data_IF_037784853025
#
_entry.id   IF_037784853025
#
_cell.length_a   1.000
_cell.length_b   1.000
_cell.length_c   1.000
_cell.angle_alpha   90.00
_cell.angle_beta   90.00
_cell.angle_gamma   90.00
#
_symmetry.space_group_name_H-M   'P 1'
#
loop_
_entity.id
_entity.type
_entity.pdbx_description
1 polymer ?
#
# COMPACT_ATOMS: atom_id res chain seq x y z
N UNK A 1 -6.75 15.21 19.73
CA UNK A 1 -7.45 13.60 18.89
C UNK A 1 -7.08 12.55 19.51
N UNK A 2 -8.24 12.05 19.85
CA UNK A 2 -7.31 10.23 20.92
C UNK A 2 -7.94 9.33 20.41
N UNK A 3 -7.45 8.04 20.41
CA UNK A 3 -8.00 6.88 19.88
C UNK A 3 -6.99 6.01 20.74
N UNK A 4 -7.75 4.55 20.93
CA UNK A 4 -7.51 3.07 21.23
C UNK A 4 -7.03 1.80 20.06
N UNK A 5 -6.22 0.92 19.74
CA UNK A 5 -6.35 0.72 19.31
C UNK A 5 -4.93 -0.93 19.14
N UNK A 6 -5.15 -2.31 19.53
CA UNK A 6 -4.03 -2.77 19.07
C UNK A 6 -2.80 -2.74 19.00
N UNK A 7 -1.43 -2.99 19.48
CA UNK A 7 -0.41 -2.65 19.05
C UNK A 7 0.22 -3.73 18.28
N UNK A 8 -0.62 -5.25 18.16
CA UNK A 8 -0.23 -5.93 16.70
C UNK A 8 -1.05 -5.61 15.59
N UNK A 9 -1.89 -5.08 15.91
CA UNK A 9 -2.61 -4.86 14.41
C UNK A 9 -2.22 -3.58 14.11
N UNK A 10 -2.00 -2.59 14.69
CA UNK A 10 -1.11 -1.53 14.18
C UNK A 10 0.19 -1.80 13.45
N UNK A 11 1.12 -1.87 14.05
CA UNK A 11 2.25 -2.65 14.01
C UNK A 11 2.48 -4.18 12.69
N UNK A 12 1.54 -4.94 12.88
CA UNK A 12 1.40 -5.45 10.93
C UNK A 12 0.66 -5.29 10.00
N UNK A 13 0.27 -3.60 9.79
CA UNK A 13 -0.60 -3.27 8.95
C UNK A 13 0.53 -2.09 8.57
N UNK A 14 1.29 -1.45 9.20
CA UNK A 14 2.72 -0.79 9.17
C UNK A 14 3.63 -1.58 8.47
N UNK A 15 3.67 -2.67 9.10
CA UNK A 15 4.80 -3.36 8.21
C UNK A 15 4.77 -3.94 6.83
N UNK A 16 3.23 -3.82 6.50
CA UNK A 16 2.88 -4.24 4.93
C UNK A 16 3.21 -2.76 3.99
N UNK A 17 2.75 -2.05 4.99
CA UNK A 17 3.03 -0.99 4.30
C UNK A 17 4.42 -0.34 3.79
N UNK A 18 5.18 -0.14 4.86
CA UNK A 18 6.09 0.40 4.65
C UNK A 18 7.12 -0.72 3.46
N UNK A 19 6.85 -1.28 3.11
CA UNK A 19 7.38 -1.75 1.75
C UNK A 19 6.65 -1.14 0.58
N UNK A 20 6.09 0.05 0.48
CA UNK A 20 5.93 0.76 -0.86
C UNK A 20 6.87 1.50 -0.29
N UNK A 21 7.13 1.93 0.45
CA UNK A 21 8.12 3.36 0.85
C UNK A 21 9.57 2.97 0.55
N UNK A 22 9.94 4.20 -0.34
CA UNK A 22 11.14 4.10 -1.25
C UNK A 22 12.33 4.15 -0.02
N UNK A 23 13.36 4.09 -0.24
CA UNK A 23 14.84 4.33 0.88
C UNK A 23 15.25 5.41 0.64
N UNK A 24 15.02 6.27 -0.38
CA UNK A 24 15.13 7.30 -0.97
C UNK A 24 13.90 7.96 -1.73
N UNK A 25 13.35 9.23 -1.04
CA UNK A 25 12.46 9.61 -1.66
C UNK A 25 12.40 11.15 -1.96
N UNK A 26 11.95 11.92 -3.10
CA UNK A 26 12.13 13.44 -3.55
C UNK A 26 10.88 13.97 -2.57
N UNK A 27 10.55 13.69 -2.26
CA UNK A 27 9.63 14.27 -1.24
C UNK A 27 9.55 13.67 0.11
N UNK A 28 9.96 14.49 1.21
CA UNK A 28 10.57 13.56 2.49
C UNK A 28 8.79 13.51 3.00
N UNK A 29 8.09 14.32 2.87
CA UNK A 29 6.52 13.39 2.99
C UNK A 29 6.21 11.82 3.09
N UNK A 30 6.81 11.63 1.96
CA UNK A 30 6.84 10.26 1.73
C UNK A 30 7.52 9.16 2.36
N UNK A 31 8.23 9.97 3.22
CA UNK A 31 9.35 9.10 4.00
C UNK A 31 8.04 8.88 5.41
N UNK A 32 6.82 9.37 5.19
CA UNK A 32 5.93 9.32 6.48
C UNK A 32 4.78 7.76 6.35
N UNK A 33 3.74 7.46 6.80
CA UNK A 33 2.82 6.95 6.69
C UNK A 33 1.75 8.46 6.96
N UNK A 34 0.63 7.87 6.37
CA UNK A 34 -0.18 9.45 6.15
C UNK A 34 -1.10 8.34 7.10
N UNK A 35 -2.14 8.91 8.27
CA UNK A 35 -2.96 8.60 9.12
C UNK A 35 -3.92 9.20 9.04
N UNK A 36 -5.53 8.90 8.60
CA UNK A 36 -6.29 9.57 8.67
C UNK A 36 -7.66 8.80 9.55
N UNK A 37 -7.64 9.45 10.59
CA UNK A 37 -8.50 9.14 11.72
C UNK A 37 -10.13 9.74 11.00
N UNK A 38 -11.10 8.59 10.99
CA UNK A 38 -12.53 9.06 10.35
C UNK A 38 -13.17 8.03 10.57
N UNK A 39 -14.97 8.55 11.50
CA UNK A 39 -15.90 7.60 11.61
C UNK A 39 -15.62 6.46 12.63
N UNK A 40 -14.48 6.75 13.51
CA UNK A 40 -14.31 5.50 14.39
C UNK A 40 -13.23 4.21 13.46
N UNK A 41 -12.75 4.70 12.39
CA UNK A 41 -11.88 3.79 11.50
C UNK A 41 -10.61 4.74 11.54
N UNK A 42 -9.17 4.32 11.51
CA UNK A 42 -8.01 4.56 10.86
C UNK A 42 -7.62 4.04 9.54
N UNK A 43 -7.80 5.03 8.65
CA UNK A 43 -6.59 4.59 6.99
C UNK A 43 -5.45 4.98 7.32
N UNK A 44 -4.41 4.01 7.03
CA UNK A 44 -3.12 4.39 6.86
C UNK A 44 -2.77 4.18 5.24
N UNK A 45 -2.16 5.15 4.89
CA UNK A 45 -1.75 5.45 3.56
C UNK A 45 -0.23 5.42 3.34
N UNK A 46 0.46 4.47 2.31
CA UNK A 46 1.75 5.00 2.21
C UNK A 46 2.38 4.77 0.74
N UNK A 47 3.23 5.45 0.47
CA UNK A 47 3.58 6.11 -0.80
C UNK A 47 4.74 6.23 -1.97
N UNK A 48 5.01 5.89 -2.60
CA UNK A 48 6.36 6.27 -3.16
C UNK A 48 6.13 7.57 -4.33
N UNK A 49 5.06 8.39 -4.46
CA UNK A 49 4.58 8.93 -5.37
C UNK A 49 3.98 7.74 -7.05
N UNK A 50 4.72 6.99 -7.68
CA UNK A 50 4.21 5.98 -7.90
C UNK A 50 3.51 5.06 -7.42
N UNK A 51 3.57 4.41 -6.83
CA UNK A 51 2.47 3.32 -6.09
C UNK A 51 2.19 3.99 -4.95
N UNK A 52 0.77 3.18 -4.11
CA UNK A 52 -0.12 3.51 -3.35
C UNK A 52 -0.54 1.97 -2.42
N UNK A 53 -0.28 2.17 -1.27
CA UNK A 53 -0.86 1.14 -0.34
C UNK A 53 -1.71 1.82 0.55
N UNK A 54 -2.70 1.73 0.55
CA UNK A 54 -4.14 2.19 1.92
C UNK A 54 -4.45 0.79 2.26
N UNK A 55 -4.37 0.64 4.18
CA UNK A 55 -5.40 0.03 4.52
C UNK A 55 -5.86 0.44 5.82
N UNK A 56 -7.17 -0.23 6.63
CA UNK A 56 -7.98 0.43 7.37
C UNK A 56 -7.98 -0.73 8.37
N UNK A 57 -8.32 0.35 10.01
CA UNK A 57 -8.07 -0.30 11.28
C UNK A 57 -8.87 0.22 11.92
N UNK A 58 -10.23 -0.39 12.43
CA UNK A 58 -11.39 0.44 13.23
C UNK A 58 -10.43 0.24 14.38
N UNK A 59 -11.07 1.40 15.08
CA UNK A 59 -10.46 1.91 16.12
C UNK A 59 -11.58 1.38 17.43
N UNK A 60 -11.39 1.21 18.85
CA UNK A 60 -11.67 0.35 20.08
C UNK A 60 -12.74 1.40 20.44
N UNK A 61 -11.54 2.98 20.25
CA UNK A 61 -12.79 4.04 20.84
C UNK A 61 -11.92 5.23 20.35
N UNK A 62 -12.33 6.52 19.97
CA UNK A 62 -12.46 7.51 19.06
C UNK A 62 -12.72 8.63 19.87
N UNK A 63 -11.91 9.84 20.00
CA UNK A 63 -12.54 10.96 20.48
C UNK A 63 -11.92 12.26 19.68
N UNK A 64 -12.87 12.94 18.53
CA UNK A 64 -12.33 13.30 17.33
C UNK A 64 -11.52 13.04 16.13
N UNK A 65 -11.57 13.59 15.16
CA UNK A 65 -11.14 13.35 13.78
C UNK A 65 -9.84 13.98 13.46
N UNK A 66 -8.68 13.48 12.18
CA UNK A 66 -7.96 14.50 11.77
C UNK A 66 -7.05 13.46 11.15
N UNK A 67 -5.85 14.22 10.14
CA UNK A 67 -5.30 13.59 9.08
C UNK A 67 -3.99 14.42 9.66
N UNK A 68 -2.75 13.39 9.82
CA UNK A 68 -1.77 13.64 10.25
C UNK A 68 -0.39 12.82 9.54
N UNK A 69 0.72 13.41 9.54
CA UNK A 69 1.42 12.14 9.24
C UNK A 69 2.74 11.74 9.89
N UNK A 70 3.31 10.69 10.24
CA UNK A 70 4.17 10.45 11.08
C UNK A 70 5.44 9.35 10.29
N UNK A 71 6.43 10.01 10.11
CA UNK A 71 7.71 9.53 9.74
C UNK A 71 7.85 7.93 9.92
N UNK A 72 7.94 7.19 8.94
CA UNK A 72 7.67 5.43 8.64
C UNK A 72 8.30 4.61 9.68
N UNK A 73 9.85 5.00 10.01
CA UNK A 73 11.04 4.06 10.59
C UNK A 73 10.33 4.37 12.20
N UNK A 74 10.55 5.48 12.47
CA UNK A 74 10.19 5.79 13.67
C UNK A 74 9.00 5.06 14.56
N UNK A 75 7.88 5.47 13.99
CA UNK A 75 6.54 4.62 14.52
C UNK A 75 6.68 3.37 14.40
N UNK A 76 7.56 3.04 13.11
CA UNK A 76 7.48 0.85 12.70
C UNK A 76 8.28 0.62 13.87
N UNK A 77 9.42 1.04 14.18
CA UNK A 77 10.51 0.80 15.22
C UNK A 77 9.96 0.38 17.16
N UNK A 78 9.24 1.77 16.77
CA UNK A 78 8.36 1.96 17.95
C UNK A 78 7.19 0.85 18.64
N UNK A 79 6.55 0.60 17.41
CA UNK A 79 5.73 -0.59 17.80
C UNK A 79 5.89 -1.78 17.47
N UNK A 80 6.95 -2.03 16.56
CA UNK A 80 7.10 -3.74 16.35
C UNK A 80 7.44 -4.80 17.63
N UNK A 81 8.57 -3.82 18.73
CA UNK A 81 9.01 -4.39 20.18
C UNK A 81 8.15 -4.88 20.66
N UNK A 82 6.71 -3.63 20.66
CA UNK A 82 5.42 -3.86 21.86
C UNK A 82 4.69 -5.47 21.79
N UNK A 83 4.84 -6.21 22.75
CA UNK A 83 3.68 -7.15 22.65
C UNK A 83 2.38 -6.82 22.63
N UNK A 84 1.52 -7.98 22.26
CA UNK A 84 -0.04 -7.45 22.18
C UNK A 84 -0.03 -6.80 23.41
N UNK A 85 -1.05 -5.81 23.10
CA UNK A 85 -1.30 -4.75 24.04
C UNK A 85 -2.41 -3.43 23.07
N UNK A 86 -2.82 -3.16 24.00
CA UNK A 86 -4.11 -1.51 23.99
C UNK A 86 -2.68 -0.52 23.72
N UNK A 87 -2.85 0.09 22.30
CA UNK A 87 -2.40 1.38 22.72
C UNK A 87 -3.55 2.30 22.97
N UNK A 88 -3.07 3.28 23.32
CA UNK A 88 -3.47 5.18 23.44
C UNK A 88 -2.93 6.15 22.62
N UNK A 89 -3.36 6.40 21.62
CA UNK A 89 -2.44 7.52 20.74
C UNK A 89 -3.49 8.83 21.31
N UNK A 90 -3.10 9.83 21.37
CA UNK A 90 -3.01 11.16 21.30
C UNK A 90 -2.56 12.39 20.74
N UNK A 91 -3.14 12.67 19.93
CA UNK A 91 -2.74 13.58 18.87
C UNK A 91 -2.91 15.22 19.04
N UNK A 92 -2.10 15.69 19.52
CA UNK A 92 -1.82 17.20 19.68
C UNK A 92 -1.50 18.42 18.63
N UNK A 93 -2.42 18.56 17.36
CA UNK A 93 -2.24 19.27 16.21
C UNK A 93 -1.53 20.66 16.76
N UNK A 94 -1.86 21.14 18.00
CA UNK A 94 -0.91 22.59 18.35
C UNK A 94 0.33 22.42 18.28
N UNK A 95 0.67 21.09 18.95
CA UNK A 95 2.14 20.88 19.37
C UNK A 95 3.24 20.33 18.24
N UNK A 96 2.24 19.86 17.03
CA UNK A 96 2.66 19.07 16.09
C UNK A 96 3.48 17.84 16.90
N UNK A 97 3.01 16.85 17.74
CA UNK A 97 3.22 15.84 17.99
C UNK A 97 1.76 14.66 18.32
N UNK A 98 2.56 13.46 18.23
CA UNK A 98 1.83 12.30 18.68
C UNK A 98 2.24 11.72 19.80
N UNK A 99 1.00 11.58 21.06
CA UNK A 99 1.58 10.80 21.80
C UNK A 99 1.42 9.47 22.25
N UNK A 100 1.77 8.14 22.04
CA UNK A 100 1.74 6.66 22.12
C UNK A 100 1.96 6.28 23.75
N UNK A 101 0.80 6.16 24.66
CA UNK A 101 0.71 5.16 25.78
C UNK A 101 0.46 3.86 25.90
N UNK A 102 1.03 3.38 26.78
CA UNK A 102 1.14 1.40 26.64
C UNK A 102 1.47 1.23 28.14
N UNK A 103 0.76 0.23 28.24
CA UNK A 103 0.95 -0.57 30.12
C UNK A 103 2.39 -0.26 30.73
N UNK A 104 3.34 0.05 29.91
CA UNK A 104 4.83 -0.10 30.47
C UNK A 104 5.58 1.16 30.49
N UNK A 105 5.22 2.29 29.27
CA UNK A 105 5.46 3.30 28.98
C UNK A 105 4.68 4.41 27.99
N UNK A 106 5.77 4.99 27.30
CA UNK A 106 5.14 5.88 26.33
C UNK A 106 6.25 6.86 25.46
N UNK A 107 5.80 6.70 23.89
CA UNK A 107 6.85 7.40 23.51
C UNK A 107 6.19 8.51 22.71
N UNK A 108 6.51 9.55 22.17
CA UNK A 108 6.34 10.87 21.45
C UNK A 108 7.08 11.13 19.76
N UNK A 109 6.37 11.66 18.88
CA UNK A 109 6.88 11.96 18.10
C UNK A 109 6.28 13.14 17.41
N UNK A 110 7.34 13.74 16.42
CA UNK A 110 6.82 14.90 16.02
C UNK A 110 5.60 14.32 14.95
N UNK A 111 4.86 15.01 14.60
CA UNK A 111 3.89 14.67 13.29
C UNK A 111 3.84 16.01 12.30
N UNK A 112 3.46 15.46 10.95
CA UNK A 112 3.44 16.59 9.80
C UNK A 112 1.94 16.35 9.31
N UNK A 113 1.84 17.79 8.80
CA UNK A 113 0.63 18.23 8.21
C UNK A 113 0.28 16.99 7.21
N UNK A 114 -0.96 16.25 6.98
CA UNK A 114 -1.46 15.61 5.76
C UNK A 114 -1.99 16.23 4.54
N UNK A 115 -1.71 17.63 4.50
CA UNK A 115 -1.71 18.70 3.71
C UNK A 115 -0.62 18.63 2.91
N UNK A 116 0.39 18.53 2.83
CA UNK A 116 1.48 17.99 2.05
C UNK A 116 1.64 16.34 1.59
N UNK A 117 0.99 15.68 1.76
CA UNK A 117 0.87 14.43 1.19
C UNK A 117 0.32 14.82 -0.08
N UNK A 118 0.94 14.09 -0.88
CA UNK A 118 0.33 13.58 -2.32
C UNK A 118 -1.08 13.19 -2.38
N UNK A 119 -1.97 13.85 -3.11
CA UNK A 119 -3.43 13.04 -2.88
C UNK A 119 -3.56 11.66 -4.03
N UNK A 120 -3.99 10.83 -4.08
CA UNK A 120 -4.13 9.70 -4.69
C UNK A 120 -5.61 10.37 -6.18
N UNK A 121 -4.98 9.92 -7.09
CA UNK A 121 -5.77 10.14 -8.00
C UNK A 121 -6.84 9.07 -8.66
N UNK A 122 -8.21 9.18 -8.41
CA UNK A 122 -9.55 8.47 -8.55
C UNK A 122 -9.34 7.62 -9.67
N UNK A 123 -9.78 6.63 -9.60
CA UNK A 123 -9.91 5.78 -10.88
C UNK A 123 -11.06 6.21 -11.52
N UNK A 124 -10.47 6.62 -12.88
CA UNK A 124 -11.99 6.82 -14.06
C UNK A 124 -13.29 6.26 -14.12
N UNK A 125 -15.04 6.34 -13.97
CA UNK A 125 -15.90 5.47 -13.36
C UNK A 125 -15.80 4.77 -14.82
N UNK A 126 -15.16 4.67 -15.88
CA UNK A 126 -15.23 4.13 -17.22
C UNK A 126 -13.83 3.29 -17.17
N UNK A 127 -13.79 2.92 -15.94
CA UNK A 127 -12.28 1.54 -15.90
C UNK A 127 -12.77 0.37 -15.67
N UNK A 128 -11.81 -0.31 -17.04
CA UNK A 128 -12.71 -2.27 -16.88
C UNK A 128 -12.46 -2.19 -15.83
N UNK A 129 -13.26 -3.62 -15.52
CA UNK A 129 -13.27 -4.21 -14.17
C UNK A 129 -13.14 -5.90 -14.56
N UNK A 130 -12.22 -6.43 -13.77
CA UNK A 130 -12.06 -8.00 -13.90
C UNK A 130 -12.24 -8.52 -12.35
N UNK A 131 -12.57 -9.65 -12.12
CA UNK A 131 -12.99 -10.47 -11.18
C UNK A 131 -11.78 -11.63 -11.03
N UNK A 132 -10.52 -11.96 -10.17
CA UNK A 132 -9.94 -13.04 -10.23
C UNK A 132 -9.69 -13.64 -8.92
N UNK A 133 -9.58 -14.93 -8.86
CA UNK A 133 -9.25 -15.62 -7.24
C UNK A 133 -7.81 -15.21 -7.04
N UNK A 134 -7.57 -14.76 -6.01
CA UNK A 134 -6.54 -14.24 -5.64
C UNK A 134 -5.05 -15.07 -5.51
N UNK A 135 -5.55 -16.51 -5.69
CA UNK A 135 -4.43 -17.37 -5.21
C UNK A 135 -3.95 -17.73 -6.54
N UNK A 136 -5.14 -17.33 -7.95
CA UNK A 136 -4.59 -17.62 -9.09
C UNK A 136 -3.86 -16.31 -9.83
N UNK A 137 -4.37 -15.11 -9.16
CA UNK A 137 -3.65 -13.69 -9.39
C UNK A 137 -2.29 -14.34 -9.05
N UNK A 138 -1.66 -14.60 -7.80
CA UNK A 138 -0.37 -14.46 -7.34
C UNK A 138 0.41 -15.39 -7.97
N UNK A 139 -0.08 -16.67 -8.21
CA UNK A 139 0.13 -17.71 -8.80
C UNK A 139 0.94 -17.23 -10.18
N UNK A 140 0.10 -16.47 -11.11
CA UNK A 140 -0.03 -15.70 -12.57
C UNK A 140 1.18 -14.83 -12.14
N UNK A 141 1.38 -14.06 -11.37
CA UNK A 141 2.44 -13.42 -11.12
C UNK A 141 3.51 -14.02 -10.82
N UNK A 142 3.60 -14.81 -10.14
CA UNK A 142 4.55 -15.53 -9.56
C UNK A 142 5.54 -16.35 -10.93
N UNK A 143 4.62 -16.51 -11.50
CA UNK A 143 5.32 -17.37 -12.87
C UNK A 143 5.56 -16.13 -13.66
N UNK A 144 5.25 -15.49 -14.02
CA UNK A 144 5.60 -13.93 -15.11
C UNK A 144 6.95 -13.49 -14.41
N UNK A 145 6.37 -12.91 -13.31
CA UNK A 145 7.77 -11.51 -12.94
C UNK A 145 9.10 -12.15 -12.92
N UNK A 146 9.90 -13.07 -13.19
CA UNK A 146 10.80 -13.43 -13.45
C UNK A 146 11.46 -12.93 -14.78
N UNK A 147 10.35 -12.82 -15.59
CA UNK A 147 10.30 -13.06 -17.38
C UNK A 147 10.21 -11.05 -17.93
N UNK A 148 10.08 -10.18 -16.69
CA UNK A 148 10.52 -9.02 -17.00
C UNK A 148 11.47 -8.45 -16.58
N UNK A 149 11.76 -7.64 -17.97
CA UNK A 149 13.12 -7.23 -18.12
C UNK A 149 13.90 -5.66 -17.18
N UNK A 150 15.08 -5.43 -17.21
CA UNK A 150 15.46 -4.34 -16.33
C UNK A 150 16.01 -3.37 -17.52
N UNK A 151 15.32 -2.76 -18.43
CA UNK A 151 15.69 -2.29 -19.54
C UNK A 151 15.41 -0.67 -19.41
N UNK A 152 16.01 0.37 -19.24
CA UNK A 152 15.33 1.99 -18.88
C UNK A 152 14.95 2.39 -20.87
N UNK A 153 15.56 1.97 -21.75
CA UNK A 153 15.05 2.46 -22.59
C UNK A 153 13.90 1.10 -23.55
N UNK A 154 13.76 0.36 -23.02
CA UNK A 154 12.45 -0.39 -23.13
C UNK A 154 11.62 -0.31 -21.68
N UNK A 155 10.99 0.39 -21.10
CA UNK A 155 9.85 0.35 -19.48
C UNK A 155 9.16 -0.63 -19.54
N UNK A 156 8.53 -0.55 -20.90
CA UNK A 156 7.21 -1.70 -21.16
C UNK A 156 7.41 -2.97 -20.95
N UNK A 157 8.83 -3.17 -21.09
CA UNK A 157 9.49 -4.99 -20.88
C UNK A 157 9.52 -4.90 -19.19
N UNK A 158 9.97 -4.09 -18.24
CA UNK A 158 9.81 -3.95 -16.41
C UNK A 158 8.69 -4.61 -16.40
N UNK A 159 7.54 -4.83 -16.82
CA UNK A 159 6.39 -5.26 -16.31
C UNK A 159 5.81 -6.59 -16.66
N UNK A 160 4.70 -6.72 -16.34
CA UNK A 160 4.03 -8.11 -16.52
C UNK A 160 2.43 -7.27 -17.42
N UNK A 161 2.33 -7.45 -18.46
CA UNK A 161 1.54 -7.48 -19.38
C UNK A 161 0.14 -7.97 -19.05
N UNK A 162 -0.97 -7.39 -19.22
CA UNK A 162 -2.43 -7.67 -18.88
C UNK A 162 -2.87 -7.62 -19.94
N UNK A 163 -3.60 -8.37 -20.43
CA UNK A 163 -4.60 -8.59 -21.93
C UNK A 163 -5.70 -9.71 -22.01
N UNK A 164 -6.57 -8.20 -21.36
CA UNK A 164 -7.96 -8.88 -21.42
C UNK A 164 -9.25 -8.81 -23.02
N UNK A 165 -9.54 -9.90 -23.38
CA UNK A 165 -10.12 -9.81 -24.90
C UNK A 165 -11.69 -11.01 -24.38
N UNK A 166 -12.10 -11.02 -25.63
CA UNK A 166 -13.57 -11.46 -25.54
C UNK A 166 -12.94 -13.01 -25.69
N UNK A 167 -11.94 -13.72 -25.28
CA UNK A 167 -11.49 -14.97 -25.52
C UNK A 167 -10.71 -15.04 -24.20
N UNK A 168 -10.02 -14.55 -23.35
CA UNK A 168 -9.51 -15.01 -22.44
C UNK A 168 -8.74 -13.69 -21.57
N UNK A 169 -8.32 -13.81 -20.28
CA UNK A 169 -7.33 -12.99 -19.86
C UNK A 169 -5.94 -13.69 -20.00
N UNK A 170 -5.38 -12.77 -21.19
CA UNK A 170 -3.15 -13.26 -21.42
C UNK A 170 -2.60 -12.38 -19.94
N UNK A 171 -1.54 -12.70 -19.14
CA UNK A 171 -0.70 -12.27 -18.18
C UNK A 171 0.58 -12.68 -19.05
N UNK A 172 1.57 -11.92 -18.90
CA UNK A 172 2.31 -11.67 -20.48
C UNK A 172 3.95 -11.43 -19.27
N UNK A 173 4.98 -11.59 -19.47
CA UNK A 173 6.40 -11.02 -19.26
C UNK A 173 6.96 -11.74 -20.47
N UNK A 174 7.86 -10.72 -20.96
CA UNK A 174 9.32 -11.23 -21.81
C UNK A 174 10.01 -9.72 -21.13
N UNK A 175 11.84 -10.31 -21.84
CA UNK A 175 12.91 -9.70 -21.32
C UNK A 175 13.63 -9.56 -23.27
N UNK A 176 12.92 -10.24 -24.00
CA UNK A 176 13.18 -9.99 -25.48
C UNK A 176 14.53 -11.44 -25.52
N UNK A 177 14.89 -12.26 -24.31
CA UNK A 177 15.32 -13.69 -24.28
C UNK A 177 14.23 -14.98 -24.11
N UNK A 178 13.17 -14.80 -23.13
CA UNK A 178 12.30 -15.52 -22.59
C UNK A 178 10.98 -14.80 -22.24
N UNK A 179 10.09 -15.60 -22.74
CA UNK A 179 8.48 -15.10 -22.49
C UNK A 179 7.97 -16.07 -21.60
N UNK A 180 7.17 -15.30 -21.04
CA UNK A 180 6.27 -16.64 -19.83
C UNK A 180 4.61 -15.71 -20.51
N UNK A 181 3.53 -16.65 -20.79
CA UNK A 181 2.34 -16.50 -20.88
C UNK A 181 1.40 -17.35 -20.04
N UNK A 182 0.94 -16.66 -19.27
CA UNK A 182 -0.59 -17.39 -18.50
C UNK A 182 -1.95 -16.84 -19.03
N UNK A 183 -2.56 -18.00 -19.43
CA UNK A 183 -3.91 -17.82 -19.93
C UNK A 183 -5.13 -18.17 -19.13
N UNK A 184 -6.28 -17.34 -18.74
CA UNK A 184 -7.35 -17.70 -18.13
C UNK A 184 -8.37 -17.48 -18.73
N UNK A 185 -9.17 -18.72 -19.47
CA UNK A 185 -10.16 -18.58 -20.36
C UNK A 185 -11.43 -18.18 -19.95
N UNK A 186 -11.46 -18.60 -18.24
CA UNK A 186 -12.66 -18.20 -17.45
C UNK A 186 -12.89 -16.41 -17.11
N UNK A 187 -11.82 -15.99 -17.32
CA UNK A 187 -11.73 -14.34 -17.41
C UNK A 187 -11.77 -13.77 -18.73
N UNK A 188 -13.14 -13.07 -19.30
CA UNK A 188 -13.09 -12.67 -20.56
C UNK A 188 -14.17 -11.12 -20.54
N UNK A 189 -13.92 -10.71 -21.73
CA UNK A 189 -14.64 -8.94 -21.97
C UNK A 189 -14.93 -8.92 -23.36
N UNK A 190 -15.70 -8.29 -23.69
CA UNK A 190 -16.30 -8.04 -25.28
C UNK A 190 -16.00 -6.67 -25.64
N UNK A 191 -15.28 -6.02 -24.57
CA UNK A 191 -14.52 -4.83 -24.30
C UNK A 191 -12.96 -4.94 -24.21
N UNK A 192 -12.42 -5.30 -24.80
CA UNK A 192 -10.94 -5.20 -25.22
C UNK A 192 -9.99 -3.87 -24.41
N UNK A 193 -9.67 -4.74 -23.58
CA UNK A 193 -8.33 -3.81 -22.45
C UNK A 193 -7.29 -3.89 -22.44
N UNK A 194 -6.02 -3.57 -21.77
CA UNK A 194 -4.89 -4.03 -21.62
C UNK A 194 -4.05 -2.98 -20.90
N UNK A 195 -2.94 -3.49 -19.67
CA UNK A 195 -2.24 -2.16 -18.96
C UNK A 195 -0.83 -3.55 -18.64
N UNK A 196 0.25 -2.75 -18.26
CA UNK A 196 1.18 -3.45 -17.71
C UNK A 196 1.31 -2.84 -16.22
N UNK A 197 1.63 -4.30 -15.34
CA UNK A 197 2.05 -4.09 -14.22
C UNK A 197 3.40 -3.39 -13.85
N UNK A 198 3.56 -2.75 -13.39
CA UNK A 198 5.04 -2.50 -13.23
C UNK A 198 5.03 -3.51 -12.12
N UNK A 199 6.68 -3.83 -12.10
CA UNK A 199 7.09 -4.78 -11.24
C UNK A 199 7.18 -4.80 -9.77
N UNK A 200 7.50 -3.56 -8.84
CA UNK A 200 7.09 -3.00 -7.90
C UNK A 200 5.94 -3.34 -7.55
N UNK A 201 4.74 -2.54 -8.10
CA UNK A 201 3.35 -3.42 -7.43
C UNK A 201 3.12 -4.79 -7.59
N UNK A 202 3.34 -5.18 -8.51
CA UNK A 202 3.42 -6.83 -9.40
C UNK A 202 3.91 -7.60 -7.83
N UNK A 203 5.33 -7.29 -7.40
CA UNK A 203 5.80 -7.82 -6.18
C UNK A 203 5.39 -7.59 -4.51
N UNK A 204 4.50 -6.29 -4.88
CA UNK A 204 3.38 -6.02 -3.42
C UNK A 204 2.54 -6.89 -3.23
N UNK A 205 1.92 -6.70 -3.92
CA UNK A 205 0.60 -7.78 -4.76
C UNK A 205 1.20 -9.06 -4.32
N UNK A 206 2.22 -9.65 -4.26
CA UNK A 206 2.46 -11.57 -3.80
C UNK A 206 2.80 -11.61 -1.65
N UNK A 207 2.29 -10.50 -1.86
CA UNK A 207 2.89 -10.40 0.20
C UNK A 207 1.87 -10.08 0.63
N UNK A 208 0.58 -9.57 -0.09
CA UNK A 208 -0.33 -9.42 0.59
C UNK A 208 -1.48 -10.61 0.99
#
# INVERSE_FOLDING_TARGET
>A
MRFNLSSTALSSRLLTLSRVINSKNSLPILDCFLFEVHNGQLTITSSDSENVMCGTLNLDSCEGEGDFAVNNQTILDAVKELPDQPLALDVNFNEMKIYITYQNGSYNFPILGADEYPRVQPISDNASSITIDAAKLSDSINRSIFATAQDELRPVMNGIYFDLTSDSLAIVASDGHKLVRNKNYSIKSETPSAFILPKKPATLLKTV
#
